data_IF_361093596578
#
_entry.id   IF_361093596578
#
_cell.length_a   1.000
_cell.length_b   1.000
_cell.length_c   1.000
_cell.angle_alpha   90.00
_cell.angle_beta   90.00
_cell.angle_gamma   90.00
#
_symmetry.space_group_name_H-M   'P 1'
#
loop_
_entity.id
_entity.type
_entity.pdbx_description
1 polymer ?
#
# COMPACT_ATOMS: atom_id res chain seq x y z
N UNK A 1 -17.36 -4.71 6.79
CA UNK A 1 -16.88 -3.07 5.96
C UNK A 1 -16.48 -4.25 4.14
N UNK A 2 -16.79 -5.23 3.58
CA UNK A 2 -16.35 -5.62 2.18
C UNK A 2 -17.02 -5.66 1.14
N UNK A 3 -18.12 -4.81 1.24
CA UNK A 3 -18.61 -4.59 -0.03
C UNK A 3 -18.35 -3.05 -1.31
N UNK A 4 -18.03 -2.28 -0.12
CA UNK A 4 -18.32 -0.69 -0.56
C UNK A 4 -17.24 -0.66 -1.87
N UNK A 5 -16.44 -1.47 -2.24
CA UNK A 5 -15.41 -1.05 -3.43
C UNK A 5 -15.22 -2.52 -4.22
N UNK A 6 -16.57 -3.39 -3.84
CA UNK A 6 -16.25 -5.11 -4.50
C UNK A 6 -15.62 -5.09 -6.24
N UNK A 7 -16.49 -3.98 -6.72
CA UNK A 7 -16.72 -3.38 -7.66
C UNK A 7 -15.35 -3.16 -8.28
N UNK A 8 -14.02 -2.62 -7.89
CA UNK A 8 -12.98 -2.07 -8.11
C UNK A 8 -11.79 -3.54 -8.30
N UNK A 9 -11.88 -3.66 -9.63
CA UNK A 9 -10.74 -4.68 -9.81
C UNK A 9 -9.06 -4.24 -9.05
N UNK A 10 -8.98 -5.45 -8.06
CA UNK A 10 -7.77 -5.03 -7.33
C UNK A 10 -7.29 -6.17 -7.42
N UNK A 11 -6.02 -6.30 -7.78
CA UNK A 11 -4.76 -7.33 -7.75
C UNK A 11 -3.81 -7.11 -6.78
N UNK A 12 -3.61 -7.80 -5.83
CA UNK A 12 -2.56 -7.51 -4.99
C UNK A 12 -1.59 -8.38 -5.25
N UNK A 13 0.05 -8.04 -5.66
CA UNK A 13 1.15 -8.70 -5.78
C UNK A 13 1.89 -8.71 -4.39
N UNK A 14 2.19 -10.30 -3.94
CA UNK A 14 2.57 -10.17 -2.64
C UNK A 14 3.49 -8.94 -1.92
N UNK A 15 3.95 -9.49 -0.69
CA UNK A 15 4.46 -8.29 -0.24
C UNK A 15 5.91 -9.20 -0.53
N UNK A 16 6.95 -8.18 -1.68
CA UNK A 16 8.63 -8.58 -2.35
C UNK A 16 8.91 -8.16 -1.10
N UNK A 17 10.36 -8.60 -0.28
CA UNK A 17 11.27 -8.31 0.29
C UNK A 17 11.57 -7.20 -0.81
N UNK A 18 12.66 -6.02 -0.47
CA UNK A 18 13.15 -5.40 -1.40
C UNK A 18 14.70 -6.18 -1.26
N UNK A 19 15.40 -5.92 -2.13
CA UNK A 19 16.22 -6.81 -2.76
C UNK A 19 17.27 -6.79 -1.85
N UNK A 20 17.14 -5.53 -0.87
CA UNK A 20 18.12 -4.99 0.25
C UNK A 20 17.15 -5.25 1.68
N UNK A 21 17.10 -6.00 2.52
CA UNK A 21 16.60 -6.61 3.75
C UNK A 21 16.10 -5.52 4.43
N UNK A 22 17.23 -4.26 4.47
CA UNK A 22 17.97 -3.78 5.66
C UNK A 22 18.74 -2.74 5.37
N UNK A 23 18.22 -1.24 5.08
CA UNK A 23 18.81 -0.40 5.39
C UNK A 23 18.75 0.51 6.84
N UNK A 24 20.36 0.49 7.00
CA UNK A 24 19.87 2.34 7.82
C UNK A 24 19.28 1.69 9.30
N UNK A 25 18.72 0.35 9.52
CA UNK A 25 17.98 -0.42 10.56
C UNK A 25 16.81 -0.63 10.09
N UNK A 26 16.39 0.21 9.16
CA UNK A 26 15.15 -0.28 8.97
C UNK A 26 14.64 -1.36 7.39
N UNK A 27 13.51 -1.97 7.93
CA UNK A 27 13.10 -2.87 6.85
C UNK A 27 12.36 -2.11 6.11
N UNK A 28 12.52 -2.42 4.65
CA UNK A 28 11.57 -1.90 3.50
C UNK A 28 11.09 -3.09 2.59
N UNK A 29 9.59 -3.07 2.96
CA UNK A 29 8.91 -4.29 1.91
C UNK A 29 8.11 -3.06 1.12
N UNK A 30 7.24 -3.59 0.00
CA UNK A 30 7.10 -3.53 -0.91
C UNK A 30 5.78 -4.29 -1.12
N UNK A 31 4.33 -3.50 -1.37
CA UNK A 31 3.42 -4.17 -2.25
C UNK A 31 2.94 -3.51 -3.85
N UNK A 32 2.99 -4.40 -4.61
CA UNK A 32 2.70 -3.72 -5.80
C UNK A 32 1.03 -3.84 -6.16
N UNK A 33 0.23 -3.05 -5.81
CA UNK A 33 -1.00 -2.46 -6.02
C UNK A 33 -2.03 -2.50 -7.99
N UNK A 34 -2.47 -3.43 -8.29
CA UNK A 34 -2.74 -3.02 -9.64
C UNK A 34 -3.85 -3.03 -9.89
N UNK A 35 -4.39 -1.73 -9.70
CA UNK A 35 -6.05 -0.95 -9.84
C UNK A 35 -6.30 -0.62 -11.31
N UNK A 36 -7.59 -0.05 -11.18
CA UNK A 36 -7.65 1.06 -12.06
C UNK A 36 -7.86 2.23 -11.44
N UNK A 37 -6.97 3.08 -12.10
CA UNK A 37 -6.98 4.17 -11.62
C UNK A 37 -8.04 5.02 -11.84
N UNK A 38 -8.83 5.44 -10.70
CA UNK A 38 -10.18 5.99 -10.75
C UNK A 38 -10.43 6.59 -9.57
N UNK A 39 -11.15 7.82 -9.10
CA UNK A 39 -11.67 8.34 -7.71
C UNK A 39 -12.05 7.52 -7.00
N UNK A 40 -12.84 6.25 -6.89
CA UNK A 40 -12.88 5.18 -6.14
C UNK A 40 -11.82 4.58 -5.35
N UNK A 41 -11.03 3.82 -6.35
CA UNK A 41 -9.76 3.52 -6.08
C UNK A 41 -8.75 4.43 -5.31
N UNK A 42 -8.89 5.53 -5.40
CA UNK A 42 -7.84 6.48 -4.32
C UNK A 42 -8.27 7.01 -3.55
N UNK A 43 -9.67 6.98 -3.09
CA UNK A 43 -10.45 7.09 -2.43
C UNK A 43 -10.63 5.75 -1.09
N UNK A 44 -10.36 4.57 -1.81
CA UNK A 44 -10.28 3.49 -0.87
C UNK A 44 -8.27 3.52 -0.06
N UNK A 45 -7.36 3.93 -0.88
CA UNK A 45 -6.36 3.98 -0.74
C UNK A 45 -6.22 4.82 0.37
N UNK A 46 -6.75 6.18 0.25
CA UNK A 46 -6.99 7.09 0.74
C UNK A 46 -7.10 6.72 2.44
N UNK A 47 -8.55 6.49 2.78
CA UNK A 47 -9.07 5.81 3.60
C UNK A 47 -8.44 4.90 4.81
N UNK A 48 -7.80 3.84 3.72
CA UNK A 48 -6.96 2.78 4.44
C UNK A 48 -5.74 3.26 5.01
N UNK A 49 -4.72 4.43 4.39
CA UNK A 49 -3.65 4.84 5.29
C UNK A 49 -4.00 5.83 6.18
N UNK A 50 -5.02 6.42 5.49
CA UNK A 50 -5.34 7.41 7.13
C UNK A 50 -6.14 6.43 8.44
N UNK A 51 -6.57 5.28 8.32
CA UNK A 51 -6.97 4.10 9.31
C UNK A 51 -5.29 3.96 9.81
N UNK A 52 -4.80 3.72 9.11
CA UNK A 52 -3.46 2.70 9.37
C UNK A 52 -2.78 3.60 10.05
N UNK A 53 -2.77 5.01 9.69
CA UNK A 53 -2.41 6.29 10.85
C UNK A 53 -2.88 6.50 12.35
N UNK A 54 -4.00 6.01 12.55
CA UNK A 54 -4.74 5.74 13.63
C UNK A 54 -4.46 4.87 14.51
N UNK A 55 -4.03 4.04 13.95
CA UNK A 55 -4.02 2.57 14.70
C UNK A 55 -2.01 2.91 15.25
N UNK A 56 -2.30 3.09 17.04
CA UNK A 56 -1.13 2.56 17.59
C UNK A 56 -0.53 1.75 17.56
N UNK A 57 -0.40 0.08 17.22
CA UNK A 57 -0.37 -0.56 17.13
C UNK A 57 1.09 -0.62 15.61
N UNK A 58 0.87 0.56 15.27
CA UNK A 58 1.71 0.57 14.11
C UNK A 58 2.57 1.96 13.99
N UNK A 59 2.45 2.20 15.02
CA UNK A 59 3.67 3.52 15.12
C UNK A 59 4.70 3.77 15.26
N UNK A 60 5.39 2.31 14.74
CA UNK A 60 6.86 2.24 14.62
C UNK A 60 7.04 1.94 12.77
N UNK A 61 5.67 2.23 12.03
CA UNK A 61 5.53 1.60 10.83
C UNK A 61 5.48 2.74 9.84
N UNK A 62 6.25 3.05 8.73
CA UNK A 62 5.69 4.51 8.03
C UNK A 62 5.51 3.65 6.49
N UNK A 63 4.00 3.85 6.09
CA UNK A 63 3.35 3.68 5.24
C UNK A 63 2.97 4.58 4.06
N UNK A 64 3.62 4.52 2.60
CA UNK A 64 3.28 5.56 1.61
C UNK A 64 2.74 4.49 0.32
N UNK A 65 2.17 5.01 -0.47
CA UNK A 65 1.70 4.51 -1.70
C UNK A 65 2.15 5.63 -2.68
N UNK A 66 2.90 4.81 -3.87
CA UNK A 66 3.43 5.35 -4.78
C UNK A 66 2.90 4.84 -6.30
N UNK A 67 1.93 5.99 -6.65
CA UNK A 67 0.95 5.93 -8.15
C UNK A 67 2.03 5.95 -9.23
N UNK A 68 1.94 4.75 -10.26
CA UNK A 68 2.94 4.94 -11.43
C UNK A 68 4.34 4.88 -10.90
N UNK A 69 5.14 4.08 -10.33
CA UNK A 69 7.20 3.71 -9.86
C UNK A 69 7.33 3.74 -10.98
N UNK A 70 8.09 4.96 -10.85
CA UNK A 70 9.45 4.60 -11.96
C UNK A 70 10.40 3.37 -11.91
N UNK A 71 10.12 2.32 -10.66
CA UNK A 71 11.01 1.46 -10.70
C UNK A 71 9.95 0.61 -9.81
N UNK A 72 9.69 -0.38 -10.91
CA UNK A 72 9.06 -2.28 -10.35
C UNK A 72 9.82 -2.93 -9.74
N UNK A 73 10.72 -2.86 -10.36
CA UNK A 73 12.16 -3.90 -9.66
C UNK A 73 13.02 -3.64 -9.03
#
# INVERSE_FOLDING_TARGET
MSQEYAEQPLRVLGPSPAMIARVNNKFRYRMILKFRNNRRSRELLARLLTEFGQQRSFNDITAYVDIDPDNII
#
